data_IF_624993801673
#
_entry.id   IF_624993801673
#
_cell.length_a   1.000
_cell.length_b   1.000
_cell.length_c   1.000
_cell.angle_alpha   90.00
_cell.angle_beta   90.00
_cell.angle_gamma   90.00
#
_symmetry.space_group_name_H-M   'P 1'
#
loop_
_entity.id
_entity.type
_entity.pdbx_description
1 polymer ?
#
# COMPACT_ATOMS: atom_id res chain seq x y z
N UNK A 1 -6.07 -64.16 -4.08
CA UNK A 1 -5.27 -62.74 -3.00
C UNK A 1 -4.62 -62.00 -3.58
N UNK A 2 -4.28 -60.77 -3.54
CA UNK A 2 -2.82 -60.48 -4.29
C UNK A 2 -2.88 -59.34 -2.66
N UNK A 3 -1.68 -58.92 -2.30
CA UNK A 3 -0.78 -57.97 -1.59
C UNK A 3 -1.44 -56.13 -2.22
N UNK A 4 -1.39 -55.63 -0.83
CA UNK A 4 -1.87 -53.66 -1.37
C UNK A 4 -0.86 -53.10 -1.68
N UNK A 5 -0.43 -52.84 -2.81
CA UNK A 5 0.49 -51.64 -3.30
C UNK A 5 0.46 -50.19 -2.77
N UNK A 6 0.89 -49.33 -2.28
CA UNK A 6 0.34 -47.84 -1.90
C UNK A 6 1.49 -47.37 -0.93
N UNK A 7 2.40 -47.00 -1.78
CA UNK A 7 3.64 -46.09 -1.20
C UNK A 7 3.20 -44.53 -0.81
N UNK A 8 3.22 -43.91 0.17
CA UNK A 8 4.44 -43.29 0.77
C UNK A 8 4.48 -41.74 0.13
N UNK A 9 4.14 -41.21 2.00
CA UNK A 9 4.91 -39.73 2.12
C UNK A 9 5.42 -39.87 2.93
N UNK A 10 6.62 -39.56 2.66
CA UNK A 10 8.09 -39.48 3.62
C UNK A 10 8.15 -37.41 3.41
N UNK A 11 7.44 -37.22 4.86
CA UNK A 11 7.22 -35.50 4.98
C UNK A 11 8.83 -35.56 5.70
N UNK A 12 9.51 -35.46 6.05
CA UNK A 12 10.86 -35.44 6.45
C UNK A 12 11.02 -33.83 7.21
N UNK A 13 9.90 -33.58 8.46
CA UNK A 13 10.40 -32.93 9.64
C UNK A 13 10.22 -33.36 10.79
N UNK A 14 10.64 -34.66 11.18
CA UNK A 14 10.56 -35.06 12.25
C UNK A 14 11.50 -35.99 13.07
N UNK A 15 12.32 -36.20 13.93
CA UNK A 15 11.91 -37.11 15.02
C UNK A 15 12.46 -35.84 16.21
N UNK A 16 11.85 -35.05 16.98
CA UNK A 16 12.34 -34.34 18.19
C UNK A 16 11.82 -35.02 19.35
N UNK A 17 10.34 -35.59 18.74
CA UNK A 17 9.23 -36.43 19.64
C UNK A 17 8.75 -37.38 19.33
N UNK A 18 9.28 -38.39 19.39
CA UNK A 18 8.90 -39.90 18.99
C UNK A 18 7.86 -40.18 19.50
N UNK A 19 6.95 -40.41 18.26
CA UNK A 19 5.12 -40.69 18.68
C UNK A 19 4.53 -41.98 18.24
N UNK A 20 4.15 -42.80 18.94
CA UNK A 20 3.86 -43.93 19.06
C UNK A 20 2.65 -44.23 19.18
N UNK A 21 1.77 -45.38 18.72
CA UNK A 21 0.50 -45.80 18.66
C UNK A 21 -0.24 -45.79 19.89
N UNK A 22 0.58 -46.53 21.11
CA UNK A 22 0.16 -46.06 22.44
C UNK A 22 -0.20 -44.32 23.01
N UNK A 23 0.89 -43.79 22.74
CA UNK A 23 0.47 -42.32 22.91
C UNK A 23 -0.54 -41.77 22.03
N UNK A 24 -0.37 -41.97 20.81
CA UNK A 24 -1.66 -41.07 19.60
C UNK A 24 -3.01 -42.13 20.77
N UNK A 25 -3.48 -43.10 21.28
CA UNK A 25 -4.49 -43.62 21.48
C UNK A 25 -4.91 -43.08 22.65
N UNK A 26 -3.68 -42.83 23.71
CA UNK A 26 -3.60 -41.51 24.59
C UNK A 26 -4.08 -40.39 24.68
N UNK A 27 -3.58 -39.98 23.50
CA UNK A 27 -3.83 -38.27 23.08
C UNK A 27 -5.53 -38.52 22.49
N UNK A 28 -5.87 -39.39 21.78
CA UNK A 28 -7.29 -39.88 21.53
C UNK A 28 -8.33 -39.42 22.63
N UNK A 29 -8.12 -40.35 23.81
CA UNK A 29 -8.84 -40.60 24.69
C UNK A 29 -8.68 -39.28 25.41
N UNK A 30 -7.91 -38.80 25.64
CA UNK A 30 -7.82 -37.70 26.26
C UNK A 30 -8.61 -36.52 26.00
N UNK A 31 -8.69 -36.37 24.49
CA UNK A 31 -9.51 -35.41 23.71
C UNK A 31 -11.38 -35.38 23.65
N UNK A 32 -11.59 -37.28 23.62
CA UNK A 32 -12.90 -37.55 23.88
C UNK A 32 -13.18 -37.17 25.61
N UNK A 33 -12.34 -37.50 26.52
CA UNK A 33 -12.94 -37.92 27.72
C UNK A 33 -13.44 -36.29 28.41
N UNK A 34 -12.21 -35.50 27.88
CA UNK A 34 -13.19 -33.80 28.14
C UNK A 34 -14.08 -33.32 27.67
N UNK A 35 -14.68 -32.69 28.47
CA UNK A 35 -16.35 -32.36 28.23
C UNK A 35 -16.13 -30.73 27.81
N UNK A 36 -15.52 -29.98 29.11
CA UNK A 36 -15.11 -28.70 28.92
C UNK A 36 -13.50 -28.09 28.53
N UNK A 37 -13.19 -26.79 28.68
CA UNK A 37 -12.10 -26.60 27.98
C UNK A 37 -10.90 -26.67 29.16
N UNK A 38 -11.49 -26.69 30.69
CA UNK A 38 -10.27 -27.36 32.01
C UNK A 38 -9.78 -28.23 31.71
N UNK A 39 -10.79 -29.39 31.40
CA UNK A 39 -10.18 -31.05 31.38
C UNK A 39 -9.02 -31.37 30.48
N UNK A 40 -9.40 -30.78 29.02
CA UNK A 40 -8.88 -31.01 28.41
C UNK A 40 -7.37 -30.14 28.93
N UNK A 41 -7.39 -28.81 29.37
CA UNK A 41 -6.20 -28.34 30.00
C UNK A 41 -5.81 -29.19 30.82
N UNK A 42 -6.33 -30.03 32.09
CA UNK A 42 -5.65 -31.14 32.71
C UNK A 42 -5.28 -32.31 31.91
N UNK A 43 -5.86 -33.00 31.29
CA UNK A 43 -5.53 -33.89 30.57
C UNK A 43 -4.37 -33.88 29.69
N UNK A 44 -3.81 -32.85 28.59
CA UNK A 44 -3.31 -32.49 28.69
C UNK A 44 -1.68 -32.21 29.24
N UNK A 45 -1.90 -31.97 30.30
CA UNK A 45 -1.13 -31.27 31.26
C UNK A 45 -0.38 -32.98 32.13
N UNK A 46 -1.09 -33.83 32.18
CA UNK A 46 -0.95 -34.95 32.60
C UNK A 46 -0.16 -35.81 31.32
N UNK A 47 -0.38 -35.71 30.16
CA UNK A 47 -0.13 -36.33 29.12
C UNK A 47 1.51 -36.06 29.06
N UNK A 48 1.87 -33.99 29.41
CA UNK A 48 2.99 -33.60 29.33
C UNK A 48 3.73 -34.15 30.25
N UNK A 49 3.00 -34.62 31.43
CA UNK A 49 4.21 -35.09 32.44
C UNK A 49 4.24 -36.35 32.28
N UNK A 50 3.88 -37.23 31.76
CA UNK A 50 4.11 -38.59 31.07
C UNK A 50 5.23 -38.71 30.25
N UNK A 51 4.62 -38.57 29.52
CA UNK A 51 5.99 -37.60 27.88
C UNK A 51 7.28 -37.36 28.11
N UNK A 52 6.97 -35.93 28.57
CA UNK A 52 8.26 -34.49 28.78
C UNK A 52 8.21 -33.77 27.78
N UNK A 53 6.98 -34.26 26.47
CA UNK A 53 6.85 -33.44 25.48
C UNK A 53 6.15 -31.82 25.71
N UNK A 54 6.64 -30.67 25.02
CA UNK A 54 6.39 -29.65 25.14
C UNK A 54 4.91 -29.69 24.37
N UNK A 55 3.79 -28.84 25.17
CA UNK A 55 2.30 -28.64 25.00
C UNK A 55 2.04 -28.50 23.37
N UNK A 56 3.04 -27.50 22.82
CA UNK A 56 2.84 -27.71 21.12
C UNK A 56 3.12 -28.90 20.27
N UNK A 57 3.97 -29.75 20.96
CA UNK A 57 4.30 -30.82 20.26
C UNK A 57 2.77 -31.85 20.33
N UNK A 58 2.35 -31.74 21.15
CA UNK A 58 1.04 -32.48 21.89
C UNK A 58 -0.23 -31.97 20.98
N UNK A 59 -0.09 -30.89 20.83
CA UNK A 59 -1.41 -29.94 20.22
C UNK A 59 -0.94 -29.96 18.64
N UNK A 60 0.52 -29.80 18.07
CA UNK A 60 0.41 -30.49 16.87
C UNK A 60 -0.14 -31.94 16.48
N UNK A 61 0.99 -32.97 17.35
CA UNK A 61 0.55 -34.13 17.22
C UNK A 61 -1.51 -34.20 16.67
N UNK A 62 -2.14 -33.70 17.62
CA UNK A 62 -3.68 -33.56 17.98
C UNK A 62 -3.97 -33.31 16.62
N UNK A 63 -3.79 -31.81 16.35
CA UNK A 63 -3.94 -31.38 14.61
C UNK A 63 -3.54 -32.31 13.82
N UNK A 64 -2.55 -33.24 13.55
CA UNK A 64 -2.34 -34.42 12.23
C UNK A 64 -3.05 -35.20 12.55
N UNK A 65 -3.59 -35.64 13.79
CA UNK A 65 -4.79 -36.26 14.15
C UNK A 65 -6.11 -36.37 13.43
N UNK A 66 -6.65 -34.97 13.41
CA UNK A 66 -7.41 -34.50 12.87
C UNK A 66 -8.67 -34.71 14.49
N UNK A 67 -8.36 -35.05 15.02
CA UNK A 67 -9.26 -34.79 16.46
C UNK A 67 -8.89 -33.26 17.37
N UNK A 68 -7.90 -32.42 16.79
CA UNK A 68 -7.80 -31.52 17.84
C UNK A 68 -9.25 -30.30 17.74
N UNK A 69 -10.13 -29.99 18.57
CA UNK A 69 -11.22 -29.08 18.60
C UNK A 69 -11.53 -27.88 17.94
N UNK A 70 -9.97 -27.24 18.05
CA UNK A 70 -9.68 -25.76 17.11
C UNK A 70 -9.17 -26.35 15.57
N UNK A 71 -10.23 -26.21 15.07
CA UNK A 71 -10.00 -26.41 13.31
C UNK A 71 -9.25 -24.84 12.52
N UNK A 72 -8.23 -24.91 12.70
CA UNK A 72 -7.43 -23.65 11.54
C UNK A 72 -8.23 -23.54 10.25
N UNK A 73 -8.83 -22.34 10.33
CA UNK A 73 -9.80 -21.96 8.90
C UNK A 73 -8.78 -21.67 7.76
N UNK A 74 -8.81 -22.47 6.56
CA UNK A 74 -7.68 -22.70 5.92
C UNK A 74 -7.87 -21.25 5.18
N UNK A 75 -6.88 -20.41 4.11
CA UNK A 75 -6.78 -19.27 3.77
C UNK A 75 -7.85 -19.56 2.23
N UNK A 76 -8.66 -18.99 2.01
CA UNK A 76 -8.99 -18.67 0.73
C UNK A 76 -8.53 -18.19 -0.39
N UNK A 77 -8.66 -18.49 -1.81
CA UNK A 77 -7.49 -17.46 -2.47
C UNK A 77 -7.86 -16.28 -2.60
N UNK A 78 -9.14 -15.63 -2.42
CA UNK A 78 -9.33 -14.27 -2.24
C UNK A 78 -8.99 -13.59 -1.17
N UNK A 79 -9.28 -14.40 0.33
CA UNK A 79 -8.26 -13.55 1.18
C UNK A 79 -6.44 -13.35 1.14
N UNK A 80 -5.90 -14.04 0.36
CA UNK A 80 -4.86 -14.30 -0.05
C UNK A 80 -4.17 -13.05 -1.11
N UNK A 81 -5.48 -13.00 -1.81
CA UNK A 81 -5.14 -11.91 -3.27
C UNK A 81 -5.49 -10.69 -2.03
N UNK A 82 -6.38 -10.32 -1.57
CA UNK A 82 -6.55 -8.95 -0.55
C UNK A 82 -5.19 -8.88 0.33
N UNK A 83 -5.26 -9.57 1.03
CA UNK A 83 -3.53 -9.63 1.57
C UNK A 83 -2.80 -9.34 0.86
N UNK A 84 -2.30 -9.53 -0.39
CA UNK A 84 -1.08 -9.33 -1.05
C UNK A 84 -1.46 -7.77 -1.31
N UNK A 85 -2.78 -7.49 -1.84
CA UNK A 85 -2.90 -5.55 -2.20
C UNK A 85 -2.90 -4.87 -0.63
N UNK A 86 -3.17 -5.40 -0.20
CA UNK A 86 -3.74 -4.87 1.14
C UNK A 86 -1.73 -4.78 2.14
N UNK A 87 -1.21 -5.43 1.76
CA UNK A 87 0.84 -5.72 2.71
C UNK A 87 1.40 -4.50 2.02
N UNK A 88 2.03 -4.06 3.09
CA UNK A 88 2.44 -2.21 3.35
C UNK A 88 1.64 -1.09 2.88
N UNK A 89 -0.03 -1.39 2.92
CA UNK A 89 -0.62 0.03 3.40
C UNK A 89 -0.99 -0.42 4.62
N UNK A 90 -1.75 -1.45 4.97
CA UNK A 90 -2.28 -1.68 6.03
C UNK A 90 -1.33 -2.38 6.79
N UNK A 91 -1.57 -1.95 8.36
CA UNK A 91 -0.58 -2.68 9.02
C UNK A 91 -1.42 -4.32 9.77
N UNK A 92 -0.65 -5.22 10.69
CA UNK A 92 -1.19 -6.66 11.24
C UNK A 92 -2.38 -6.04 11.35
N UNK A 93 -2.89 -5.30 12.60
CA UNK A 93 -4.14 -5.35 13.01
C UNK A 93 -5.00 -4.57 12.08
N UNK A 94 -5.01 -3.98 11.66
CA UNK A 94 -5.85 -3.26 10.51
C UNK A 94 -6.21 -4.63 9.58
N UNK A 95 -4.85 -5.31 9.07
CA UNK A 95 -5.78 -6.26 8.52
C UNK A 95 -6.42 -7.47 8.97
N UNK A 96 -5.97 -8.02 10.05
CA UNK A 96 -6.70 -8.83 11.52
C UNK A 96 -8.48 -8.43 11.27
N UNK A 97 -8.60 -7.11 11.33
CA UNK A 97 -9.86 -7.13 11.36
C UNK A 97 -10.61 -6.93 10.13
N UNK A 98 -10.10 -6.50 8.95
CA UNK A 98 -10.35 -6.36 7.60
C UNK A 98 -10.90 -7.83 7.12
N UNK A 99 -10.11 -9.11 7.49
CA UNK A 99 -9.99 -10.20 6.82
C UNK A 99 -11.33 -11.08 7.94
N UNK A 100 -11.30 -10.49 8.73
CA UNK A 100 -11.89 -11.07 10.27
C UNK A 100 -11.46 -12.16 10.95
N UNK A 101 -9.97 -12.44 10.70
CA UNK A 101 -8.77 -13.21 10.85
C UNK A 101 -8.10 -12.88 12.49
N UNK A 102 -7.38 -13.45 12.78
CA UNK A 102 -6.61 -13.34 13.96
C UNK A 102 -5.34 -12.53 13.73
N UNK A 103 -4.84 -11.67 14.32
CA UNK A 103 -2.85 -11.03 13.80
C UNK A 103 -2.10 -12.30 13.92
N UNK A 104 -2.30 -13.14 14.77
CA UNK A 104 -1.39 -14.31 14.41
C UNK A 104 -1.60 -15.16 13.33
N UNK A 105 -2.34 -15.41 12.81
CA UNK A 105 -3.03 -16.09 11.86
C UNK A 105 -2.49 -15.10 10.27
N UNK A 106 -2.63 -13.67 10.07
CA UNK A 106 -2.57 -13.02 9.34
C UNK A 106 -0.57 -12.82 9.21
N UNK A 107 -0.16 -12.12 10.31
CA UNK A 107 1.43 -12.32 10.09
C UNK A 107 2.28 -14.06 10.02
N UNK A 108 1.35 -15.05 9.91
CA UNK A 108 1.93 -16.55 9.79
C UNK A 108 1.42 -16.19 8.08
N UNK A 109 0.49 -16.35 7.55
CA UNK A 109 0.10 -15.93 6.50
C UNK A 109 1.02 -14.82 5.39
N UNK A 110 0.97 -13.53 5.89
CA UNK A 110 2.50 -12.97 5.71
C UNK A 110 3.93 -13.49 5.79
N UNK A 111 4.23 -14.00 6.32
CA UNK A 111 5.72 -14.97 6.50
C UNK A 111 5.63 -16.40 5.40
N UNK A 112 4.30 -16.85 5.10
CA UNK A 112 4.56 -17.82 4.11
C UNK A 112 4.53 -17.29 2.70
N UNK A 113 4.03 -16.05 2.26
CA UNK A 113 3.57 -15.21 1.25
C UNK A 113 5.22 -14.50 1.25
N UNK A 114 6.20 -14.43 2.16
CA UNK A 114 7.47 -13.47 2.43
C UNK A 114 7.01 -11.92 2.00
N UNK A 115 5.80 -11.72 2.61
CA UNK A 115 5.29 -10.08 2.41
C UNK A 115 5.59 -9.63 3.80
N UNK A 116 6.24 -8.49 3.69
CA UNK A 116 6.02 -7.19 5.06
C UNK A 116 4.82 -6.39 5.27
N UNK A 117 4.60 -6.76 6.47
CA UNK A 117 3.21 -5.90 6.72
C UNK A 117 3.66 -4.59 7.29
N UNK A 118 5.29 -4.20 7.12
CA UNK A 118 5.81 -2.99 7.63
C UNK A 118 4.99 -1.74 6.52
N UNK A 119 3.85 -0.79 7.29
CA UNK A 119 3.60 -0.01 6.30
C UNK A 119 4.22 1.17 5.90
N UNK A 120 4.44 0.92 4.29
CA UNK A 120 5.57 1.80 3.87
C UNK A 120 4.81 3.03 3.57
N UNK A 121 3.76 3.48 3.84
CA UNK A 121 2.93 4.70 3.45
C UNK A 121 3.11 5.27 4.59
N UNK A 122 3.18 6.30 4.48
CA UNK A 122 3.26 7.69 5.23
C UNK A 122 4.63 7.97 5.98
N UNK A 123 4.49 9.20 6.23
CA UNK A 123 5.53 10.41 7.07
C UNK A 123 6.16 9.48 8.40
N UNK A 124 7.21 8.99 8.43
CA UNK A 124 7.87 9.25 9.68
C UNK A 124 8.21 10.41 10.48
N UNK A 125 8.68 10.58 11.89
CA UNK A 125 8.79 11.92 12.43
C UNK A 125 10.37 11.80 12.26
N UNK A 126 11.14 11.28 11.17
CA UNK A 126 12.44 11.82 10.96
C UNK A 126 11.80 11.91 9.94
N UNK A 127 11.35 11.35 8.38
CA UNK A 127 11.08 12.14 7.35
C UNK A 127 10.56 13.44 7.42
N UNK A 128 9.73 13.84 8.92
CA UNK A 128 8.94 15.02 9.09
C UNK A 128 10.23 16.07 9.27
N UNK A 129 10.87 15.47 10.20
CA UNK A 129 12.12 16.80 10.48
C UNK A 129 13.25 16.89 9.48
N UNK A 130 12.90 16.44 8.49
CA UNK A 130 14.38 16.15 7.28
C UNK A 130 13.33 17.13 6.34
N UNK A 131 11.77 16.52 5.91
CA UNK A 131 11.25 17.66 5.10
C UNK A 131 10.78 18.64 5.19
N UNK A 132 10.22 19.03 6.20
CA UNK A 132 10.08 20.28 7.22
C UNK A 132 11.26 21.43 7.95
N UNK A 133 12.51 20.77 7.59
CA UNK A 133 13.49 21.56 8.05
C UNK A 133 13.60 21.73 9.74
N UNK A 134 12.88 20.83 10.26
CA UNK A 134 11.85 21.44 11.80
C UNK A 134 12.73 20.42 12.70
N UNK A 135 13.00 21.03 13.76
CA UNK A 135 13.37 20.18 15.12
C UNK A 135 12.49 18.71 15.43
N UNK A 136 13.03 17.81 16.33
CA UNK A 136 12.52 16.53 16.47
C UNK A 136 11.28 17.09 17.73
N UNK A 137 11.72 17.97 18.39
CA UNK A 137 11.44 18.64 19.46
C UNK A 137 9.87 18.90 18.91
N UNK A 138 10.02 20.03 18.00
CA UNK A 138 8.99 20.52 17.33
C UNK A 138 8.27 19.68 16.85
N UNK A 139 8.43 18.35 15.59
CA UNK A 139 7.60 17.36 15.39
C UNK A 139 6.82 17.15 16.78
N UNK A 140 7.79 16.46 17.73
CA UNK A 140 6.61 15.84 18.84
C UNK A 140 5.94 17.00 19.66
N UNK A 141 5.88 18.55 19.68
CA UNK A 141 5.31 19.01 20.17
C UNK A 141 3.55 18.77 19.04
N UNK A 142 4.37 19.13 18.15
CA UNK A 142 2.70 19.23 17.41
C UNK A 142 1.61 18.13 17.38
N UNK A 143 2.82 16.87 17.45
CA UNK A 143 2.20 15.19 17.80
C UNK A 143 0.94 15.65 19.00
N UNK A 144 2.03 16.34 19.68
CA UNK A 144 1.10 16.33 21.39
C UNK A 144 -0.17 17.24 21.14
N UNK A 145 0.05 18.60 20.21
CA UNK A 145 -1.03 18.98 20.29
C UNK A 145 -2.32 18.78 19.52
N UNK A 146 -2.03 17.56 18.88
CA UNK A 146 -2.67 17.01 17.94
C UNK A 146 -2.76 17.55 16.15
N UNK A 147 -2.17 18.46 16.11
CA UNK A 147 -1.79 19.21 14.96
C UNK A 147 -1.25 18.19 13.63
N UNK A 148 -0.47 16.98 14.28
CA UNK A 148 -0.14 15.97 13.50
C UNK A 148 -0.38 15.16 13.73
N UNK A 149 -1.62 14.05 13.66
CA UNK A 149 -1.87 13.06 13.82
C UNK A 149 -1.25 11.64 12.77
N UNK A 150 -0.59 10.87 13.95
CA UNK A 150 -0.08 9.69 14.22
C UNK A 150 -0.97 8.47 13.84
N UNK A 151 -0.71 7.55 12.50
CA UNK A 151 -2.04 6.28 12.64
C UNK A 151 -1.50 5.61 13.65
N UNK A 152 -1.96 3.72 13.33
CA UNK A 152 -1.72 2.86 14.33
C UNK A 152 0.00 2.30 14.16
N UNK A 153 1.16 3.16 13.28
CA UNK A 153 2.04 2.75 13.66
C UNK A 153 3.25 4.11 13.66
N UNK A 154 2.73 4.92 14.34
CA UNK A 154 4.01 6.32 14.59
C UNK A 154 4.34 6.85 13.31
N UNK A 155 3.75 6.62 12.02
CA UNK A 155 3.43 7.29 10.81
C UNK A 155 2.39 7.93 10.65
N UNK A 156 2.65 9.55 10.22
CA UNK A 156 1.63 10.30 9.53
C UNK A 156 1.17 10.28 8.46
N UNK A 157 0.13 10.17 8.24
CA UNK A 157 -0.45 10.09 6.47
C UNK A 157 -0.74 11.08 6.06
N UNK A 158 -0.21 11.78 4.68
CA UNK A 158 -0.51 12.34 3.68
C UNK A 158 -1.48 13.55 4.28
N UNK A 159 -2.42 13.06 4.12
CA UNK A 159 -3.46 13.94 4.72
C UNK A 159 -3.79 14.78 6.26
N UNK A 160 -3.08 13.91 6.85
CA UNK A 160 -2.58 14.70 8.25
C UNK A 160 -1.68 15.86 7.89
N UNK A 161 -0.78 15.46 7.19
CA UNK A 161 0.36 16.38 7.04
C UNK A 161 -0.34 17.67 6.03
N UNK A 162 -1.05 17.03 5.01
CA UNK A 162 -1.15 18.60 4.25
C UNK A 162 -2.48 19.08 5.30
N UNK A 163 -3.13 18.73 5.76
CA UNK A 163 -4.00 19.63 6.55
C UNK A 163 -3.31 20.28 7.99
N UNK A 164 -1.95 19.67 8.34
CA UNK A 164 -1.38 21.10 9.45
C UNK A 164 -0.41 21.99 8.40
N UNK A 165 -0.32 21.28 7.53
CA UNK A 165 0.59 22.22 6.20
C UNK A 165 -0.35 23.80 6.44
N UNK A 166 -1.53 23.51 5.87
CA UNK A 166 -2.66 24.25 5.53
C UNK A 166 -3.00 25.53 6.72
N UNK A 167 -3.55 24.43 7.58
CA UNK A 167 -3.79 25.27 8.71
C UNK A 167 -2.83 26.11 9.86
N UNK A 168 -1.52 25.71 9.90
CA UNK A 168 -0.36 26.48 10.67
C UNK A 168 0.93 26.65 10.01
N UNK A 169 0.50 27.42 9.13
CA UNK A 169 1.52 27.95 8.18
C UNK A 169 2.76 28.88 9.17
N UNK A 170 2.70 28.95 10.13
CA UNK A 170 3.38 30.20 11.14
C UNK A 170 4.31 29.04 11.61
N UNK A 171 3.99 27.72 11.92
CA UNK A 171 5.16 27.04 12.67
C UNK A 171 6.50 26.16 12.43
N UNK A 172 6.37 26.58 10.80
CA UNK A 172 7.47 25.96 9.88
C UNK A 172 7.84 27.35 8.87
N UNK A 173 9.36 26.79 8.40
CA UNK A 173 9.95 28.15 7.73
C UNK A 173 10.29 27.39 6.19
N UNK A 174 9.45 28.13 5.13
CA UNK A 174 9.90 27.89 4.00
C UNK A 174 10.94 27.66 3.26
N UNK A 175 12.11 28.12 3.78
CA UNK A 175 13.43 27.92 3.30
C UNK A 175 14.00 27.28 3.36
N UNK A 176 13.48 26.31 4.87
CA UNK A 176 14.48 24.51 4.93
C UNK A 176 13.43 23.65 4.57
N UNK A 177 12.33 23.84 4.35
CA UNK A 177 11.26 22.98 3.75
C UNK A 177 11.93 22.42 2.32
N UNK A 178 11.58 20.85 1.89
CA UNK A 178 11.77 20.42 0.69
C UNK A 178 11.05 20.50 0.02
N UNK A 179 11.28 21.57 -1.11
CA UNK A 179 10.59 22.36 -1.87
C UNK A 179 9.50 21.12 -2.83
N UNK A 180 10.57 20.62 -3.57
CA UNK A 180 10.21 19.49 -4.51
C UNK A 180 8.66 18.49 -3.57
N UNK A 181 9.19 18.33 -2.49
CA UNK A 181 8.15 17.39 -1.58
C UNK A 181 7.14 18.22 -1.40
N UNK A 182 7.24 19.49 -0.55
CA UNK A 182 5.99 20.12 -0.56
C UNK A 182 4.96 21.12 -1.48
N UNK A 183 5.57 21.20 -2.75
CA UNK A 183 4.67 21.54 -3.78
C UNK A 183 4.63 19.79 -4.62
N UNK A 184 4.44 18.90 -4.50
CA UNK A 184 3.88 17.70 -4.87
C UNK A 184 3.06 17.11 -4.16
N UNK A 185 3.43 17.75 -2.09
CA UNK A 185 2.26 17.70 -1.79
C UNK A 185 0.91 18.52 -1.48
N UNK A 186 1.28 19.86 -1.75
CA UNK A 186 0.19 21.31 -1.73
C UNK A 186 -0.76 20.89 -3.44
N UNK A 187 0.64 20.91 -4.12
CA UNK A 187 -0.40 21.14 -5.83
C UNK A 187 -0.47 19.36 -6.14
N UNK A 188 -1.24 18.35 -6.73
CA UNK A 188 -1.82 17.68 -7.55
C UNK A 188 -1.14 17.81 -8.79
N UNK A 189 -1.26 19.02 -9.56
CA UNK A 189 -0.55 19.15 -10.62
C UNK A 189 0.99 19.29 -10.71
N UNK A 190 1.40 18.85 -9.67
CA UNK A 190 2.76 18.66 -9.88
C UNK A 190 3.61 17.77 -9.68
N UNK A 191 2.61 17.05 -9.28
CA UNK A 191 3.35 15.50 -9.48
C UNK A 191 2.51 14.70 -10.79
N UNK A 192 1.50 15.16 -11.10
CA UNK A 192 1.10 14.86 -12.52
C UNK A 192 2.35 15.42 -13.66
N UNK A 193 3.27 14.64 -13.50
CA UNK A 193 3.72 14.73 -15.21
C UNK A 193 3.63 15.43 -16.36
N UNK A 194 4.37 16.47 -16.92
CA UNK A 194 3.30 17.23 -18.01
C UNK A 194 2.56 16.39 -18.27
N UNK A 195 1.01 17.08 -18.37
CA UNK A 195 -0.05 15.94 -18.97
C UNK A 195 0.79 16.61 -20.56
N UNK A 196 0.79 15.49 -20.87
CA UNK A 196 0.96 15.89 -22.57
C UNK A 196 -0.87 15.72 -23.00
N UNK A 197 -1.30 17.30 -22.27
CA UNK A 197 -2.17 18.11 -23.70
C UNK A 197 -1.33 18.33 -24.93
N UNK A 198 -1.43 16.86 -25.58
CA UNK A 198 -1.62 17.63 -26.76
C UNK A 198 -2.26 18.78 -26.71
N UNK A 199 -1.86 20.01 -26.82
CA UNK A 199 -2.51 20.94 -27.55
C UNK A 199 -2.02 20.32 -29.10
N UNK A 200 -3.42 20.13 -29.24
CA UNK A 200 -3.36 20.03 -30.68
C UNK A 200 -3.00 21.02 -31.21
N UNK A 201 -1.53 21.09 -32.19
CA UNK A 201 -1.96 22.14 -32.75
C UNK A 201 -2.83 22.27 -33.79
N UNK A 202 -3.93 23.04 -33.72
CA UNK A 202 -4.80 23.50 -34.56
C UNK A 202 -3.64 23.80 -35.76
N UNK A 203 -4.39 22.78 -36.89
CA UNK A 203 -2.86 23.03 -38.04
C UNK A 203 -2.84 24.37 -38.08
N UNK A 204 -2.14 24.97 -38.75
CA UNK A 204 -2.37 26.76 -38.91
C UNK A 204 -2.90 27.13 -40.09
N UNK A 205 -4.16 27.56 -39.36
CA UNK A 205 -5.46 27.46 -40.60
C UNK A 205 -5.85 28.76 -39.42
N UNK A 206 -5.66 30.26 -40.37
CA UNK A 206 -5.92 31.87 -40.00
C UNK A 206 -5.08 32.56 -39.02
N UNK A 207 -4.04 32.85 -40.23
CA UNK A 207 -3.01 34.33 -39.49
C UNK A 207 -2.52 34.52 -41.35
N UNK A 208 -2.94 33.84 -42.33
CA UNK A 208 -2.51 34.15 -44.07
C UNK A 208 -4.03 34.76 -44.63
N UNK A 209 -4.84 34.92 -44.38
CA UNK A 209 -5.61 35.42 -45.62
C UNK A 209 -6.36 36.97 -44.83
N UNK A 210 -6.27 37.28 -43.39
CA UNK A 210 -6.91 38.43 -43.27
C UNK A 210 -5.93 39.67 -42.69
N UNK A 211 -5.00 39.40 -43.31
CA UNK A 211 -3.64 40.41 -42.91
C UNK A 211 -3.31 40.94 -44.80
N UNK A 212 -3.87 40.17 -45.66
CA UNK A 212 -3.26 40.52 -47.17
C UNK A 212 -4.26 41.34 -47.85
N UNK A 213 -5.64 41.39 -47.24
CA UNK A 213 -6.82 42.23 -47.45
C UNK A 213 -7.13 43.48 -46.32
N UNK A 214 -6.01 43.38 -45.97
CA UNK A 214 -5.89 44.81 -45.29
C UNK A 214 -4.77 45.60 -45.27
N UNK A 215 -4.12 45.42 -46.18
CA UNK A 215 -2.91 46.18 -46.74
C UNK A 215 -2.55 46.11 -48.75
N UNK A 216 -3.91 45.41 -48.73
CA UNK A 216 -4.24 46.35 -50.35
C UNK A 216 -4.63 47.11 -50.39
N UNK A 217 -5.01 48.18 -49.78
CA UNK A 217 -5.68 49.47 -50.52
C UNK A 217 -4.50 50.94 -49.66
N UNK A 218 -3.25 50.47 -49.37
CA UNK A 218 -1.84 51.43 -49.31
C UNK A 218 -0.92 51.55 -50.89
N UNK A 219 -1.20 50.79 -52.01
CA UNK A 219 -0.52 50.61 -53.17
C UNK A 219 -1.66 51.44 -54.29
N UNK A 220 -2.23 52.43 -53.94
CA UNK A 220 -2.96 52.99 -55.32
C UNK A 220 -2.90 55.09 -54.98
N UNK A 221 -1.71 55.21 -54.19
CA UNK A 221 -1.64 56.83 -54.17
C UNK A 221 0.34 56.69 -54.69
N UNK A 222 0.41 56.09 -55.57
CA UNK A 222 1.73 56.71 -56.59
C UNK A 222 1.64 56.29 -58.13
N UNK A 223 0.61 56.20 -58.88
CA UNK A 223 0.03 56.18 -60.08
C UNK A 223 -0.58 57.25 -60.61
N UNK A 224 -1.48 57.87 -59.81
CA UNK A 224 -1.58 59.47 -60.00
C UNK A 224 -0.61 60.59 -60.64
N UNK A 225 0.12 60.12 -60.46
CA UNK A 225 1.20 61.09 -61.39
C UNK A 225 1.75 60.57 -62.55
N UNK A 226 1.86 59.84 -63.49
CA UNK A 226 1.94 59.23 -64.39
C UNK A 226 0.97 59.18 -65.64
N UNK A 227 -0.47 59.29 -65.14
CA UNK A 227 -1.60 59.64 -65.91
C UNK A 227 -1.32 61.31 -66.68
N UNK A 228 -0.24 62.04 -66.01
CA UNK A 228 -0.38 63.62 -66.75
C UNK A 228 0.56 63.94 -67.63
N UNK A 229 1.24 62.69 -67.97
CA UNK A 229 2.25 62.93 -69.45
C UNK A 229 1.76 62.20 -70.89
N UNK A 230 0.19 61.93 -70.88
CA UNK A 230 0.20 60.94 -71.99
C UNK A 230 -1.23 61.99 -72.65
N UNK A 231 -1.54 63.06 -72.53
CA UNK A 231 -2.65 63.64 -72.78
C UNK A 231 -2.10 65.04 -73.73
N UNK A 232 -0.88 64.64 -74.55
CA UNK A 232 -0.43 65.43 -75.57
C UNK A 232 0.13 64.56 -76.64
N UNK A 233 -0.82 63.55 -77.53
CA UNK A 233 -1.21 64.42 -79.15
C UNK A 233 -1.84 63.44 -79.65
N UNK A 234 -2.84 63.73 -80.86
CA UNK A 234 -3.78 63.10 -81.33
C UNK A 234 -3.75 62.61 -82.55
N UNK A 235 -4.13 61.33 -82.93
CA UNK A 235 -3.59 61.02 -84.37
C UNK A 235 -4.73 61.20 -85.53
N UNK A 236 -4.25 62.19 -86.13
CA UNK A 236 -4.56 62.85 -87.76
C UNK A 236 -3.85 63.17 -88.87
#
# INVERSE_FOLDING_TARGET
>A
MPVPSGQGSTNLHSKKFRWTDGLDSILRRSYQTARNRNELIRNLTQLQGLTGFPRFAIIGRASALGIARIKKQPWTAAELHQLRELAGTCGRKALAKRLGRSEYSVKAALKRLMLSARITEGYSRADLVELLGASPTSVRRWERLGWLVFGCYERASESSVRRFLRLHPDQYQLSFVNEAWFKGLLFEAYNAGPTCRHRERKPWSGFAEDYILQNSNCATTLESSQSQLQALNVPG
#
